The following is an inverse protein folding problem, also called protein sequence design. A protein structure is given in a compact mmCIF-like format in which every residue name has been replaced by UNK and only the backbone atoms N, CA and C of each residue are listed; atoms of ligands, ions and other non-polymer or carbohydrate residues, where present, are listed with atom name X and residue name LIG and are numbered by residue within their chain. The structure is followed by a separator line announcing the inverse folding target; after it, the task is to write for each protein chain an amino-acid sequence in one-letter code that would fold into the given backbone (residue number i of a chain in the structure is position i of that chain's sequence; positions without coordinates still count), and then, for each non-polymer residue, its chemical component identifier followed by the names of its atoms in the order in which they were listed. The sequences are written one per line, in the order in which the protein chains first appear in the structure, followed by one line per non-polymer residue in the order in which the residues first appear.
data_IF_905205351198
#
_entry.id   IF_905205351198
#
_cell.length_a   1.000
_cell.length_b   1.000
_cell.length_c   1.000
_cell.angle_alpha   90.00
_cell.angle_beta   90.00
_cell.angle_gamma   90.00
#
_symmetry.space_group_name_H-M   'P 1'
#
loop_
_entity.id
_entity.type
_entity.pdbx_description
1 polymer ?
#
# COMPACT_ATOMS: atom_id res chain seq x y z
N UNK A 1 -16.42 -12.40 -17.55
CA UNK A 1 -15.73 -13.14 -16.95
C UNK A 1 -14.60 -12.75 -16.96
N UNK A 2 -13.49 -12.01 -16.50
CA UNK A 2 -12.04 -11.35 -16.77
C UNK A 2 -11.23 -12.77 -16.21
N UNK A 3 -10.23 -13.08 -17.33
CA UNK A 3 -9.05 -14.32 -16.70
C UNK A 3 -8.24 -13.23 -16.23
N UNK A 4 -8.31 -13.25 -15.05
CA UNK A 4 -7.14 -12.54 -14.25
C UNK A 4 -5.48 -13.29 -14.21
N UNK A 5 -5.84 -14.57 -14.25
CA UNK A 5 -5.13 -15.82 -13.91
C UNK A 5 -3.39 -15.23 -14.70
N UNK A 6 -4.07 -14.51 -16.24
CA UNK A 6 -3.18 -14.38 -17.57
C UNK A 6 -2.25 -12.96 -17.33
N UNK A 7 -2.89 -11.81 -16.64
CA UNK A 7 -2.53 -10.67 -15.74
C UNK A 7 -1.66 -11.05 -14.96
N UNK A 8 -1.74 -12.13 -13.85
CA UNK A 8 -0.99 -12.49 -12.79
C UNK A 8 -0.09 -13.10 -13.15
N UNK A 9 0.13 -14.26 -14.25
CA UNK A 9 1.13 -14.82 -14.86
C UNK A 9 2.55 -13.93 -15.52
N UNK A 10 1.44 -12.50 -16.46
CA UNK A 10 2.27 -11.30 -16.51
C UNK A 10 3.22 -10.67 -15.87
N UNK A 11 2.37 -10.56 -14.98
CA UNK A 11 3.16 -9.95 -13.52
C UNK A 11 4.44 -10.53 -12.81
N UNK A 12 3.90 -12.28 -12.10
CA UNK A 12 4.92 -12.62 -12.08
C UNK A 12 6.10 -12.47 -12.65
N UNK A 13 6.58 -12.87 -13.80
CA UNK A 13 7.57 -12.67 -14.72
C UNK A 13 8.18 -11.16 -14.85
N UNK A 14 7.60 -10.45 -14.55
CA UNK A 14 8.01 -9.10 -14.58
C UNK A 14 9.57 -8.48 -13.92
N UNK A 15 10.04 -7.58 -14.10
CA UNK A 15 11.13 -7.60 -13.42
C UNK A 15 11.22 -6.77 -11.97
N UNK A 16 11.64 -6.89 -10.69
CA UNK A 16 11.24 -6.44 -9.92
C UNK A 16 11.59 -5.04 -9.79
N UNK A 17 11.55 -4.31 -10.40
CA UNK A 17 11.66 -2.39 -10.29
C UNK A 17 10.47 -2.36 -11.52
N UNK A 18 9.72 -3.27 -12.30
CA UNK A 18 8.38 -2.84 -12.73
C UNK A 18 7.43 -3.35 -11.70
N UNK A 19 7.52 -4.37 -11.09
CA UNK A 19 7.04 -4.97 -9.61
C UNK A 19 6.72 -3.87 -8.68
N UNK A 20 7.70 -3.08 -8.21
CA UNK A 20 7.97 -2.01 -7.25
C UNK A 20 7.06 -0.88 -8.07
N UNK A 21 7.20 -0.41 -8.75
CA UNK A 21 6.69 0.67 -9.22
C UNK A 21 5.19 0.39 -9.48
N UNK A 22 4.74 -0.85 -9.84
CA UNK A 22 3.29 -1.23 -9.57
C UNK A 22 2.69 -1.39 -8.13
N UNK A 23 3.38 -1.38 -7.16
CA UNK A 23 3.04 -0.92 -6.31
C UNK A 23 2.91 -0.08 -5.61
N UNK A 24 3.79 0.89 -6.05
CA UNK A 24 3.90 2.30 -5.84
C UNK A 24 2.61 3.00 -6.22
N UNK A 25 2.47 2.54 -7.92
CA UNK A 25 1.12 3.43 -8.60
C UNK A 25 -0.10 2.72 -7.77
N UNK A 26 -0.58 1.56 -7.41
CA UNK A 26 -1.68 0.98 -6.80
C UNK A 26 -2.00 1.50 -5.32
N UNK A 27 -0.63 1.79 -4.80
CA UNK A 27 -1.17 2.43 -3.66
C UNK A 27 -1.56 3.91 -3.65
N UNK A 28 -0.42 4.97 -4.31
CA UNK A 28 -1.02 5.84 -5.19
C UNK A 28 -2.24 6.70 -5.23
N UNK A 29 -3.19 5.53 -6.26
CA UNK A 29 -4.40 5.24 -6.45
C UNK A 29 -5.41 5.24 -5.33
N UNK A 30 -5.42 3.93 -5.01
CA UNK A 30 -5.79 3.75 -3.26
C UNK A 30 -6.08 4.57 -2.57
N UNK A 31 -4.50 5.05 -2.35
CA UNK A 31 -5.04 6.54 -1.53
C UNK A 31 -5.69 8.19 -1.91
N UNK A 32 -5.65 8.17 -3.49
CA UNK A 32 -6.29 9.04 -3.83
C UNK A 32 -7.75 8.76 -4.15
N UNK A 33 -8.07 7.60 -4.10
CA UNK A 33 -9.60 7.16 -3.82
C UNK A 33 -10.22 7.03 -2.45
N UNK A 34 -9.14 7.21 -1.23
CA UNK A 34 -9.48 7.01 0.03
C UNK A 34 -9.50 8.59 0.80
N UNK A 35 -8.78 9.06 0.05
CA UNK A 35 -8.83 10.81 -0.27
C UNK A 35 -10.20 11.13 -0.22
N UNK A 36 -10.92 10.55 -1.67
CA UNK A 36 -11.86 11.09 -1.88
C UNK A 36 -12.87 10.90 -1.41
N UNK A 37 -13.30 9.81 -1.12
CA UNK A 37 -13.81 9.06 0.17
C UNK A 37 -14.29 9.57 1.11
N UNK A 38 -12.79 10.08 1.73
CA UNK A 38 -13.02 10.70 2.92
C UNK A 38 -13.43 12.20 2.71
N UNK A 39 -13.41 12.75 1.70
CA UNK A 39 -13.99 14.24 1.54
C UNK A 39 -15.60 14.10 0.94
N UNK A 40 -15.58 13.20 0.79
CA UNK A 40 -17.15 12.66 0.18
C UNK A 40 -18.26 13.00 1.23
N UNK A 41 -17.82 11.77 2.71
CA UNK A 41 -18.29 11.91 3.60
C UNK A 41 -18.29 13.06 4.91
N UNK A 42 -16.87 13.85 4.83
CA UNK A 42 -16.82 14.59 4.88
C UNK A 42 -18.24 15.87 4.59
N UNK A 43 -17.79 16.41 3.38
CA UNK A 43 -18.89 17.29 3.06
C UNK A 43 -20.07 16.94 3.14
N UNK A 44 -20.42 15.55 3.40
CA UNK A 44 -22.35 15.04 3.55
C UNK A 44 -22.18 15.13 4.96
N UNK A 45 -21.75 15.22 5.81
CA UNK A 45 -21.88 15.64 7.26
C UNK A 45 -21.38 17.05 7.55
N UNK A 46 -22.85 17.14 7.93
CA UNK A 46 -22.54 19.20 8.51
C UNK A 46 -21.86 19.02 9.67
N UNK A 47 -21.55 20.01 10.09
CA UNK A 47 -20.38 20.64 10.91
C UNK A 47 -21.14 19.72 12.29
N UNK A 48 -22.32 19.26 13.13
CA UNK A 48 -22.28 18.87 13.99
C UNK A 48 -21.73 17.36 14.20
N UNK A 49 -21.48 16.45 13.01
CA UNK A 49 -20.49 15.48 13.42
C UNK A 49 -19.30 15.55 13.47
N UNK A 50 -18.55 16.71 13.17
CA UNK A 50 -17.14 17.33 12.99
C UNK A 50 -16.40 16.56 14.24
N UNK A 51 -17.05 17.04 15.33
CA UNK A 51 -16.95 16.32 17.03
C UNK A 51 -16.59 14.95 17.27
N UNK A 52 -17.41 13.84 16.77
CA UNK A 52 -17.60 12.83 16.88
C UNK A 52 -16.32 11.91 15.57
N UNK A 53 -16.00 12.02 14.36
CA UNK A 53 -15.32 11.67 13.53
C UNK A 53 -13.71 12.04 13.95
N UNK A 54 -13.41 11.20 15.10
CA UNK A 54 -12.12 11.23 15.94
C UNK A 54 -11.15 10.34 15.40
N UNK A 55 -11.26 9.43 14.49
CA UNK A 55 -10.78 8.90 13.80
C UNK A 55 -10.46 8.82 11.96
N UNK A 56 -8.99 10.04 12.00
CA UNK A 56 -9.19 10.52 10.87
C UNK A 56 -8.28 10.02 9.74
N UNK A 57 -8.24 8.49 9.73
CA UNK A 57 -7.77 7.23 9.56
C UNK A 57 -8.25 6.96 8.51
N UNK A 58 -7.63 7.54 7.56
CA UNK A 58 -7.78 7.25 5.55
C UNK A 58 -7.26 5.51 5.46
N UNK A 59 -7.17 4.53 6.05
CA UNK A 59 -7.18 3.07 6.01
C UNK A 59 -7.86 2.78 6.40
N UNK A 60 -9.39 3.16 7.06
CA UNK A 60 -10.52 3.10 6.95
C UNK A 60 -11.07 3.19 5.56
N UNK A 61 -11.09 3.89 4.56
CA UNK A 61 -11.54 3.87 3.28
C UNK A 61 -10.89 3.44 2.02
N UNK A 62 -9.72 2.57 2.33
CA UNK A 62 -9.16 1.68 1.67
C UNK A 62 -9.90 0.21 1.10
N UNK A 63 -9.30 0.09 0.05
CA UNK A 63 -10.19 -1.11 -0.49
C UNK A 63 -9.98 -2.17 0.30
N UNK A 64 -11.05 -3.23 0.24
CA UNK A 64 -10.45 -4.79 0.73
C UNK A 64 -9.54 -5.42 0.71
N UNK A 65 -9.21 -5.22 -1.13
CA UNK A 65 -7.68 -6.18 -1.43
C UNK A 65 -6.60 -5.57 -0.94
N UNK A 66 -6.61 -4.10 -0.73
CA UNK A 66 -5.84 -3.14 0.16
C UNK A 66 -5.72 -3.33 1.31
N UNK A 67 -6.68 -3.77 2.56
CA UNK A 67 -6.82 -3.82 3.02
C UNK A 67 -6.11 -5.46 3.81
N UNK A 68 -6.86 -6.55 3.10
CA UNK A 68 -6.16 -7.97 2.93
C UNK A 68 -4.66 -7.66 2.79
N UNK A 69 -4.23 -7.32 1.82
CA UNK A 69 -2.97 -7.50 1.56
C UNK A 69 -1.68 -7.23 2.16
N UNK A 70 -2.14 -5.58 3.26
CA UNK A 70 -1.63 -5.36 4.48
C UNK A 70 -1.60 -5.97 5.54
N UNK A 71 -2.78 -5.79 6.12
CA UNK A 71 -2.94 -7.16 6.64
C UNK A 71 -1.87 -8.48 7.04
N UNK A 72 -1.46 -9.12 5.98
CA UNK A 72 -0.39 -10.08 5.74
C UNK A 72 1.13 -9.01 6.27
N UNK A 73 1.30 -8.38 6.27
CA UNK A 73 2.61 -8.18 6.46
C UNK A 73 3.17 -8.10 7.54
N UNK A 74 4.30 -8.33 7.67
CA UNK A 74 4.96 -8.36 8.92
C UNK A 74 5.32 -7.08 9.77
N UNK A 75 5.65 -6.48 10.77
CA UNK A 75 6.00 -5.42 11.41
C UNK A 75 6.85 -4.83 10.25
N UNK A 76 8.26 -5.33 10.05
CA UNK A 76 9.22 -4.66 9.34
C UNK A 76 8.59 -4.41 8.22
N UNK A 77 8.21 -5.73 7.46
CA UNK A 77 7.55 -4.91 5.77
C UNK A 77 6.69 -4.25 5.83
N UNK A 78 5.58 -3.85 7.00
CA UNK A 78 4.83 -2.57 6.94
C UNK A 78 5.69 -1.28 7.19
N UNK A 79 6.94 -1.19 7.77
CA UNK A 79 7.68 -0.28 7.83
C UNK A 79 7.98 0.35 6.72
N UNK A 80 8.36 -0.74 5.65
CA UNK A 80 8.95 -0.68 4.57
C UNK A 80 7.77 0.18 3.29
N UNK A 81 6.42 -0.93 3.27
CA UNK A 81 5.13 -0.18 2.75
C UNK A 81 4.95 0.92 2.92
N UNK A 82 4.74 1.46 4.56
CA UNK A 82 4.05 2.66 5.10
C UNK A 82 5.08 3.67 4.53
N UNK A 83 6.82 3.75 4.64
CA UNK A 83 8.26 4.68 3.68
C UNK A 83 8.62 4.79 2.79
N UNK A 84 8.10 3.88 1.92
CA UNK A 84 8.51 3.85 0.52
C UNK A 84 6.99 3.90 -0.15
N UNK A 85 6.00 3.61 -0.30
CA UNK A 85 4.49 3.63 -0.63
C UNK A 85 3.50 4.75 -0.36
N UNK A 86 3.04 5.11 1.27
CA UNK A 86 2.41 6.23 1.44
C UNK A 86 3.39 7.08 1.63
N UNK A 87 3.89 7.28 2.46
CA UNK A 87 4.72 8.66 3.00
C UNK A 87 5.85 8.83 2.62
N UNK A 88 6.63 8.60 1.56
CA UNK A 88 7.57 8.95 0.84
C UNK A 88 8.35 9.45 1.94
N UNK A 89 9.37 9.02 2.44
CA UNK A 89 10.24 9.86 3.11
C UNK A 89 11.53 9.56 2.34
N UNK A 90 12.40 11.03 2.12
CA UNK A 90 13.31 10.88 1.45
C UNK A 90 14.94 10.74 2.00
N UNK A 91 14.66 9.87 3.18
CA UNK A 91 16.03 9.42 4.10
C UNK A 91 16.23 8.30 3.04
N UNK A 92 17.16 8.28 2.36
CA UNK A 92 17.00 6.85 1.60
C UNK A 92 17.96 5.72 2.25
N UNK A 93 17.91 6.04 3.73
CA UNK A 93 19.03 4.59 4.35
C UNK A 93 18.76 4.44 5.76
N UNK A 94 17.26 4.90 6.43
CA UNK A 94 16.25 4.82 6.54
C UNK A 94 16.67 2.82 7.61
N UNK A 95 16.62 2.04 6.39
CA UNK A 95 17.16 0.68 6.95
C UNK A 95 18.19 0.29 7.44
N UNK A 96 19.09 1.28 7.97
CA UNK A 96 20.51 0.97 7.95
C UNK A 96 20.28 0.76 10.16
N UNK A 97 19.69 1.41 10.47
CA UNK A 97 19.51 1.34 11.55
C UNK A 97 18.83 -0.37 12.07
N UNK A 98 18.46 -1.20 10.88
CA UNK A 98 17.65 -1.81 11.37
C UNK A 98 18.45 -3.56 10.89
N UNK A 99 18.62 -2.96 9.32
CA UNK A 99 19.51 -4.65 8.98
C UNK A 99 20.58 -3.47 7.64
N UNK A 100 21.35 -4.87 7.08
CA UNK A 100 22.17 -4.32 5.65
C UNK A 100 21.28 -3.79 4.74
N UNK A 101 21.90 -2.70 3.70
CA UNK A 101 21.29 -2.98 2.62
C UNK A 101 20.41 -4.36 1.59
N UNK A 102 21.24 -5.60 1.14
CA UNK A 102 21.46 -6.43 0.79
C UNK A 102 19.67 -7.24 1.07
N UNK A 103 19.70 -7.29 3.08
CA UNK A 103 18.18 -7.53 3.56
C UNK A 103 17.26 -6.99 3.58
N UNK A 104 18.25 -5.65 3.45
CA UNK A 104 16.64 -4.47 2.99
C UNK A 104 16.01 -4.32 1.82
N UNK A 105 16.93 -4.96 0.56
CA UNK A 105 16.33 -5.19 -0.92
C UNK A 105 15.55 -6.34 -0.99
N UNK A 106 16.18 -7.58 -0.62
CA UNK A 106 15.63 -8.65 -0.44
C UNK A 106 14.17 -9.00 0.09
N UNK A 107 13.70 -8.52 1.86
CA UNK A 107 12.96 -7.97 2.03
C UNK A 107 11.64 -7.07 1.24
N UNK A 108 12.61 -6.18 0.45
CA UNK A 108 11.44 -5.19 0.05
C UNK A 108 10.68 -5.91 -0.89
N UNK A 109 11.62 -6.82 -2.03
CA UNK A 109 11.20 -7.69 -2.97
C UNK A 109 10.24 -8.76 -2.70
N UNK A 110 10.61 -9.49 -1.44
CA UNK A 110 9.54 -10.15 -1.50
C UNK A 110 7.95 -9.39 -0.53
N UNK A 111 8.49 -8.65 -0.09
CA UNK A 111 7.06 -7.40 0.29
C UNK A 111 5.84 -6.98 -1.29
N UNK A 112 6.67 -6.57 -1.80
CA UNK A 112 6.37 -6.52 -3.34
C UNK A 112 5.74 -7.71 -4.19
N UNK A 113 6.24 -8.73 -3.82
CA UNK A 113 5.88 -10.19 -4.67
C UNK A 113 4.36 -10.45 -3.79
N UNK A 114 4.29 -10.62 -2.84
CA UNK A 114 3.37 -10.81 -1.37
C UNK A 114 2.35 -10.05 -1.78
N UNK A 115 2.28 -8.43 -1.54
CA UNK A 115 1.36 -7.66 -2.04
C UNK A 115 0.89 -7.97 -3.10
N UNK A 116 1.23 -8.08 -4.11
CA UNK A 116 0.94 -8.25 -5.92
C UNK A 116 -0.10 -9.13 -5.20
N UNK A 117 0.81 -10.43 -5.45
CA UNK A 117 -0.07 -11.91 -5.20
C UNK A 117 -1.53 -11.69 -4.26
N UNK A 118 -1.48 -10.94 -3.17
CA UNK A 118 -2.97 -10.66 -2.51
C UNK A 118 -3.77 -9.76 -3.12
N UNK A 119 -3.28 -8.56 -3.58
CA UNK A 119 -3.83 -7.62 -3.93
C UNK A 119 -4.93 -8.21 -5.40
N UNK A 120 -4.17 -8.32 -6.17
CA UNK A 120 -4.66 -9.21 -7.47
C UNK A 120 -5.52 -10.52 -7.54
N UNK A 121 -5.66 -11.16 -6.67
CA UNK A 121 -6.58 -12.47 -6.15
C UNK A 121 -8.16 -11.83 -6.05
#
# INVERSE_FOLDING_TARGET
MTDYSVLLRGIKTQSNLTKYKAVQDISQLELAQAKKKYWEEFSLNSYDKLNQVRDRNLYRFLSNSMKTAISTLTRFEMEIFEREFVWYIEDSQWYEDFCSKSTYYKRRNSLVDKFLNIYLD
#
